data_IF_707338094679
#
_entry.id   IF_707338094679
#
_cell.length_a   1.000
_cell.length_b   1.000
_cell.length_c   1.000
_cell.angle_alpha   90.00
_cell.angle_beta   90.00
_cell.angle_gamma   90.00
#
_symmetry.space_group_name_H-M   'P 1'
#
loop_
_entity.id
_entity.type
_entity.pdbx_description
1 polymer ?
#
# COMPACT_ATOMS: atom_id res chain seq x y z
N UNK A 1 11.93 26.01 -15.97
CA UNK A 1 12.65 25.08 -16.34
C UNK A 1 12.47 25.71 -18.14
N UNK A 2 13.36 25.87 -19.05
CA UNK A 2 13.40 26.33 -20.61
C UNK A 2 12.62 24.76 -21.33
N UNK A 3 11.75 25.07 -21.81
CA UNK A 3 11.15 23.91 -22.75
C UNK A 3 12.25 23.23 -23.37
N UNK A 4 13.36 22.98 -23.26
CA UNK A 4 14.24 22.33 -24.56
C UNK A 4 15.38 22.07 -23.24
N UNK A 5 15.48 21.31 -22.22
CA UNK A 5 16.37 20.82 -21.41
C UNK A 5 16.01 19.56 -21.54
N UNK A 6 16.39 18.80 -21.56
CA UNK A 6 15.84 17.05 -21.50
C UNK A 6 15.96 16.67 -20.14
N UNK A 7 14.69 15.71 -19.88
CA UNK A 7 14.03 15.31 -19.00
C UNK A 7 15.79 14.49 -18.54
N UNK A 8 15.89 14.16 -16.86
CA UNK A 8 17.30 13.90 -16.34
C UNK A 8 16.49 13.25 -15.26
N UNK A 9 16.30 12.33 -14.78
CA UNK A 9 15.84 11.83 -13.70
C UNK A 9 16.91 11.95 -12.47
N UNK A 10 18.34 12.04 -12.55
CA UNK A 10 19.09 12.69 -11.45
C UNK A 10 18.79 13.75 -11.02
N UNK A 11 18.66 14.70 -12.40
CA UNK A 11 18.54 16.00 -11.70
C UNK A 11 17.09 16.44 -11.30
N UNK A 12 16.17 15.39 -11.54
CA UNK A 12 14.92 15.69 -10.95
C UNK A 12 15.08 14.89 -9.19
N UNK A 13 15.75 14.20 -9.00
CA UNK A 13 16.13 13.45 -7.44
C UNK A 13 16.96 14.19 -6.97
N UNK A 14 18.33 14.91 -7.65
CA UNK A 14 19.10 15.70 -6.63
C UNK A 14 18.59 16.56 -5.48
N UNK A 15 18.84 16.42 -4.38
CA UNK A 15 18.35 16.79 -3.22
C UNK A 15 17.04 16.65 -3.28
N UNK A 16 16.68 15.58 -3.84
CA UNK A 16 15.31 15.10 -3.16
C UNK A 16 15.12 14.61 -1.91
N UNK A 17 14.28 14.23 -0.92
CA UNK A 17 13.47 13.94 0.23
C UNK A 17 12.77 12.98 -0.07
N UNK A 18 12.66 11.40 -0.63
CA UNK A 18 11.97 10.22 -0.73
C UNK A 18 11.46 9.41 0.67
N UNK A 19 10.36 9.73 0.86
CA UNK A 19 9.28 8.63 1.49
C UNK A 19 9.10 7.30 0.49
N UNK A 20 9.65 6.18 1.35
CA UNK A 20 9.23 4.90 0.51
C UNK A 20 8.58 4.15 1.74
N UNK A 21 7.40 3.00 1.34
CA UNK A 21 6.57 2.37 1.93
C UNK A 21 6.66 0.95 1.76
N UNK A 22 6.37 -0.01 2.02
CA UNK A 22 6.56 -1.29 1.95
C UNK A 22 8.14 -1.91 1.57
N UNK A 23 9.29 -1.30 2.38
CA UNK A 23 10.52 -1.28 2.00
C UNK A 23 10.67 -3.11 3.00
N UNK A 24 9.86 -3.13 3.36
CA UNK A 24 10.29 -5.04 3.92
C UNK A 24 9.98 -5.87 3.35
N UNK A 25 9.18 -5.43 1.49
CA UNK A 25 8.79 -6.52 0.45
C UNK A 25 10.12 -5.91 -0.26
N UNK A 26 9.77 -7.04 -1.31
CA UNK A 26 10.37 -6.90 -3.00
C UNK A 26 10.39 -5.76 -3.44
N UNK A 27 9.82 -5.27 -3.97
CA UNK A 27 10.05 -4.62 -5.33
C UNK A 27 10.52 -2.99 -4.40
N UNK A 28 10.27 -2.41 -3.34
CA UNK A 28 10.49 -1.22 -2.50
C UNK A 28 12.46 -1.74 -1.81
N UNK A 29 12.33 -2.67 -1.92
CA UNK A 29 13.77 -2.72 -1.71
C UNK A 29 14.68 -2.55 -2.72
N UNK A 30 14.09 -3.21 -3.81
CA UNK A 30 15.23 -3.12 -5.11
C UNK A 30 14.97 -1.29 -5.54
N UNK A 31 13.87 -1.03 -5.57
CA UNK A 31 13.59 0.63 -5.72
C UNK A 31 14.83 1.48 -4.56
N UNK A 32 14.41 1.51 -3.13
CA UNK A 32 15.59 2.19 -2.80
C UNK A 32 17.26 1.48 -2.89
N UNK A 33 17.68 0.30 -3.25
CA UNK A 33 18.80 0.03 -3.93
C UNK A 33 19.23 0.72 -5.06
N UNK A 34 18.26 1.23 -5.63
CA UNK A 34 18.53 1.67 -7.06
C UNK A 34 18.76 3.11 -6.56
N UNK A 35 17.81 4.10 -5.70
CA UNK A 35 17.88 5.23 -5.62
C UNK A 35 19.17 5.61 -5.10
N UNK A 36 19.72 4.33 -4.12
CA UNK A 36 21.16 4.75 -3.27
C UNK A 36 22.27 4.03 -4.56
N UNK A 37 22.43 3.24 -5.19
CA UNK A 37 23.56 3.09 -6.11
C UNK A 37 23.39 3.99 -7.23
N UNK A 38 22.61 4.34 -8.10
CA UNK A 38 21.95 5.15 -9.18
C UNK A 38 22.25 6.43 -9.00
N UNK A 39 21.01 7.04 -7.71
CA UNK A 39 21.11 8.81 -7.47
C UNK A 39 21.34 8.84 -6.17
N UNK A 40 23.11 9.03 -5.62
CA UNK A 40 23.94 9.17 -4.42
C UNK A 40 23.50 10.63 -4.49
N UNK A 41 22.87 11.39 -5.41
CA UNK A 41 22.71 12.88 -5.25
C UNK A 41 20.90 13.14 -3.94
N UNK A 42 20.50 11.91 -4.33
CA UNK A 42 19.19 11.98 -3.26
C UNK A 42 19.30 11.93 -1.79
N UNK A 43 18.35 13.32 -1.88
CA UNK A 43 19.44 13.85 -0.10
C UNK A 43 19.19 12.93 0.94
N UNK A 44 18.02 12.75 1.07
CA UNK A 44 17.49 11.74 1.81
C UNK A 44 16.53 10.89 1.78
N UNK A 45 16.30 8.98 2.13
CA UNK A 45 15.31 7.98 1.93
C UNK A 45 14.61 7.68 3.34
N UNK A 46 13.59 8.38 3.62
CA UNK A 46 12.62 7.77 4.20
C UNK A 46 11.87 6.98 4.14
N UNK A 47 12.03 5.93 5.06
CA UNK A 47 11.47 4.27 5.60
C UNK A 47 10.06 4.61 6.16
N UNK A 48 8.88 4.08 5.87
CA UNK A 48 7.94 4.12 6.89
C UNK A 48 7.89 2.86 7.08
N UNK A 49 8.08 2.23 8.42
CA UNK A 49 8.08 0.91 8.84
C UNK A 49 7.10 0.78 9.82
N UNK A 50 6.03 -0.36 9.99
CA UNK A 50 5.71 -0.36 11.26
C UNK A 50 6.31 -1.73 11.98
N UNK A 51 6.34 -1.44 13.51
CA UNK A 51 7.12 -2.38 14.19
C UNK A 51 6.36 -4.20 14.36
N UNK A 52 6.36 -4.77 14.44
CA UNK A 52 6.32 -6.45 14.40
C UNK A 52 6.11 -6.67 15.76
N UNK A 53 5.26 -7.57 16.26
CA UNK A 53 4.73 -8.45 17.24
C UNK A 53 4.53 -9.66 16.75
N UNK A 54 5.66 -10.60 17.08
CA UNK A 54 5.17 -11.92 16.94
C UNK A 54 4.33 -12.88 17.44
N UNK A 55 4.44 -14.07 17.46
CA UNK A 55 3.15 -14.83 18.47
C UNK A 55 3.88 -15.24 19.53
N UNK A 56 5.37 -15.34 19.61
CA UNK A 56 5.94 -15.60 20.98
C UNK A 56 6.29 -14.40 21.30
N UNK A 57 5.31 -13.30 21.41
CA UNK A 57 5.22 -12.14 22.46
C UNK A 57 6.53 -10.63 21.79
N UNK A 58 7.73 -11.52 21.57
CA UNK A 58 8.49 -10.62 21.10
C UNK A 58 8.14 -9.33 20.03
N UNK A 59 8.94 -8.34 20.34
CA UNK A 59 8.77 -7.32 19.62
C UNK A 59 9.98 -6.78 19.09
N UNK A 60 9.52 -6.02 17.82
CA UNK A 60 10.91 -6.16 16.75
C UNK A 60 10.41 -4.68 16.40
N UNK A 61 10.90 -3.83 16.60
CA UNK A 61 10.94 -1.89 16.30
C UNK A 61 11.17 -2.22 14.89
N UNK A 62 10.96 -0.72 14.31
CA UNK A 62 11.09 -0.53 12.88
C UNK A 62 12.43 -0.39 12.91
N UNK A 63 13.47 0.47 13.40
CA UNK A 63 15.09 0.16 13.28
C UNK A 63 15.35 -1.04 12.99
N UNK A 64 14.93 -2.35 13.80
CA UNK A 64 15.78 -3.75 14.15
C UNK A 64 15.27 -4.21 12.66
N UNK A 65 14.23 -4.18 12.55
CA UNK A 65 13.27 -4.15 10.58
C UNK A 65 13.95 -3.62 9.59
N UNK A 66 14.35 -2.66 9.78
CA UNK A 66 15.39 -2.07 8.74
C UNK A 66 16.68 -2.56 8.81
N UNK A 67 18.01 -3.05 9.65
CA UNK A 67 18.66 -3.41 9.74
C UNK A 67 18.38 -5.40 9.18
N UNK A 68 17.70 -5.71 9.68
CA UNK A 68 17.60 -7.08 9.76
C UNK A 68 16.56 -7.74 8.37
N UNK A 69 15.82 -6.94 7.61
CA UNK A 69 14.86 -7.36 7.14
C UNK A 69 15.16 -6.73 5.17
N UNK A 70 15.32 -5.08 5.57
CA UNK A 70 15.91 -4.57 4.20
C UNK A 70 18.02 -4.67 3.82
N UNK A 71 18.58 -4.31 4.84
CA UNK A 71 20.04 -3.76 4.50
C UNK A 71 20.53 -5.37 4.79
N UNK A 72 20.59 -6.25 5.14
CA UNK A 72 21.26 -7.79 5.22
C UNK A 72 19.85 -8.47 3.44
N UNK A 73 19.42 -7.67 3.12
CA UNK A 73 18.91 -8.49 1.91
C UNK A 73 19.78 -8.71 0.80
N UNK A 74 19.58 -9.54 -0.15
CA UNK A 74 20.69 -9.93 -1.16
C UNK A 74 20.65 -8.73 -2.58
N UNK A 75 19.39 -7.61 -2.82
CA UNK A 75 19.52 -6.54 -3.42
C UNK A 75 20.69 -5.71 -3.05
N UNK A 76 20.83 -5.41 -2.19
CA UNK A 76 21.76 -4.65 -1.61
C UNK A 76 23.37 -5.03 -1.54
N UNK A 77 23.56 -6.46 -2.71
CA UNK A 77 24.83 -6.94 -2.72
C UNK A 77 25.95 -6.14 -3.47
N UNK A 78 25.42 -5.63 -4.41
CA UNK A 78 26.30 -5.04 -5.16
C UNK A 78 26.72 -3.49 -4.39
N UNK A 79 25.56 -3.16 -3.85
CA UNK A 79 26.24 -1.70 -3.20
C UNK A 79 27.46 -2.20 -1.75
N UNK A 80 27.08 -2.83 -1.54
CA UNK A 80 28.23 -3.44 -0.04
C UNK A 80 28.74 -3.83 -1.05
N UNK A 81 29.71 -4.64 -1.82
CA UNK A 81 30.65 -4.92 -2.57
C UNK A 81 31.27 -3.37 -3.47
N UNK A 82 30.15 -2.28 -3.41
CA UNK A 82 31.12 -1.42 -4.09
C UNK A 82 31.45 -0.33 -2.58
N UNK A 83 30.95 -0.32 -1.78
CA UNK A 83 30.83 0.55 -0.38
C UNK A 83 32.28 -0.28 0.24
N UNK A 84 32.04 -1.01 0.47
CA UNK A 84 33.14 -2.08 1.59
C UNK A 84 32.51 -1.67 3.56
N UNK A 85 33.59 -1.41 3.74
CA UNK A 85 33.26 -0.89 5.06
C UNK A 85 32.19 0.37 5.67
N UNK A 86 32.13 1.22 4.45
CA UNK A 86 31.48 2.44 4.56
C UNK A 86 29.89 2.02 4.22
N UNK A 87 29.83 0.79 3.89
CA UNK A 87 28.25 0.91 3.90
C UNK A 87 27.37 1.24 4.89
N UNK A 88 27.85 1.08 5.72
CA UNK A 88 26.89 1.04 7.04
C UNK A 88 26.73 2.70 6.94
N UNK A 89 27.74 3.32 7.24
CA UNK A 89 27.59 4.64 7.51
C UNK A 89 27.39 5.38 6.42
N UNK A 90 27.41 4.95 5.01
CA UNK A 90 26.88 5.44 4.06
C UNK A 90 25.02 5.42 4.31
N UNK A 91 24.64 3.91 4.60
CA UNK A 91 23.23 3.89 4.59
C UNK A 91 22.66 4.87 5.43
N UNK A 92 23.27 4.78 7.22
CA UNK A 92 22.61 5.72 8.27
C UNK A 92 23.30 7.25 7.57
N UNK A 93 24.00 7.72 6.82
CA UNK A 93 23.89 9.42 6.12
C UNK A 93 22.57 9.37 5.21
N UNK A 94 22.03 8.27 4.51
CA UNK A 94 21.40 8.13 3.38
C UNK A 94 19.58 8.24 3.74
N UNK A 95 19.58 6.98 4.62
CA UNK A 95 18.09 6.66 5.19
C UNK A 95 17.83 6.73 6.32
N UNK A 96 16.64 7.43 6.94
CA UNK A 96 15.68 7.54 7.92
C UNK A 96 14.58 6.41 8.03
N UNK A 97 14.50 5.76 9.31
CA UNK A 97 13.75 4.97 9.70
C UNK A 97 12.29 5.76 10.76
N UNK A 98 11.41 5.68 9.68
CA UNK A 98 10.18 6.32 10.46
C UNK A 98 9.07 5.26 10.62
N UNK A 99 8.75 5.21 12.03
CA UNK A 99 7.92 4.45 12.82
C UNK A 99 6.78 4.64 12.59
N UNK A 100 5.88 3.82 11.86
CA UNK A 100 4.64 4.40 11.60
C UNK A 100 4.01 3.10 10.62
N UNK A 101 2.32 2.90 10.80
CA UNK A 101 1.63 1.86 10.56
C UNK A 101 0.53 2.64 9.20
N UNK A 102 0.28 2.54 7.98
CA UNK A 102 0.09 2.67 7.06
C UNK A 102 -1.67 2.26 7.04
N UNK A 103 -2.02 1.37 7.86
CA UNK A 103 -3.47 1.21 8.73
C UNK A 103 -3.85 1.95 9.53
N UNK A 104 -3.38 3.10 10.14
CA UNK A 104 -3.73 3.54 11.43
C UNK A 104 -3.77 5.33 10.38
N UNK A 105 -4.39 5.60 11.30
CA UNK A 105 -4.60 7.60 10.90
C UNK A 105 -3.46 8.42 11.30
N UNK A 106 -3.45 9.22 10.48
CA UNK A 106 -1.60 9.73 10.08
C UNK A 106 -0.76 9.10 9.84
N UNK A 107 -0.69 7.63 9.48
CA UNK A 107 0.36 6.38 9.40
C UNK A 107 0.85 6.42 10.83
N UNK A 108 -0.06 6.53 12.09
CA UNK A 108 0.54 6.04 13.50
C UNK A 108 1.03 7.34 14.30
N UNK A 109 1.27 8.34 13.29
CA UNK A 109 2.27 9.08 13.94
C UNK A 109 1.24 10.17 14.82
N UNK A 110 1.59 11.12 15.30
CA UNK A 110 1.12 12.55 15.69
C UNK A 110 1.02 13.57 15.68
N UNK A 111 0.47 14.23 15.57
CA UNK A 111 -0.18 15.70 14.70
C UNK A 111 1.14 16.41 14.45
N UNK A 112 1.96 16.47 14.85
CA UNK A 112 3.28 17.10 15.12
C UNK A 112 4.22 16.65 14.19
N UNK A 113 4.40 15.29 14.54
CA UNK A 113 5.37 14.26 13.39
C UNK A 113 5.04 14.33 12.98
N UNK A 114 3.12 13.89 11.79
CA UNK A 114 2.63 14.20 10.77
C UNK A 114 3.21 15.54 10.10
N UNK A 115 3.15 16.37 10.63
CA UNK A 115 3.38 17.55 9.73
C UNK A 115 4.68 17.89 9.68
N UNK A 116 5.70 17.57 10.53
CA UNK A 116 6.87 17.29 10.48
C UNK A 116 7.70 16.88 9.39
N UNK A 117 6.95 15.26 9.48
CA UNK A 117 7.20 14.39 8.09
C UNK A 117 6.87 14.98 6.80
N UNK A 118 5.61 15.67 6.74
CA UNK A 118 5.28 15.86 5.27
C UNK A 118 5.78 17.41 4.74
N UNK A 119 6.48 18.09 5.81
CA UNK A 119 6.92 19.53 5.48
C UNK A 119 8.50 18.85 5.04
N UNK A 120 9.06 17.58 5.19
CA UNK A 120 10.25 16.74 4.79
C UNK A 120 10.20 16.20 3.71
N UNK A 121 9.31 16.00 3.33
CA UNK A 121 9.21 14.92 2.08
C UNK A 121 8.54 15.74 0.78
N UNK A 122 9.54 15.26 -0.32
CA UNK A 122 8.95 15.86 -2.03
C UNK A 122 8.77 15.25 -2.45
N UNK A 123 8.90 13.76 -2.48
CA UNK A 123 8.43 12.42 -2.99
C UNK A 123 7.88 11.50 -2.22
N UNK A 124 6.86 10.92 -2.50
CA UNK A 124 6.38 9.76 -1.67
C UNK A 124 6.21 8.72 -2.94
N UNK A 125 6.82 7.38 -2.66
CA UNK A 125 6.57 6.08 -3.37
C UNK A 125 5.82 5.47 -2.01
N UNK A 126 4.74 4.71 -2.99
CA UNK A 126 3.76 3.88 -1.65
C UNK A 126 3.89 2.86 -2.57
N UNK A 127 5.07 1.49 -2.30
CA UNK A 127 4.74 0.16 -2.88
C UNK A 127 4.50 -0.49 -1.26
N UNK A 128 3.90 -0.42 -0.62
CA UNK A 128 3.23 -1.14 0.93
C UNK A 128 1.66 -1.55 0.36
N UNK A 129 1.22 -2.97 -0.20
CA UNK A 129 -0.03 -3.91 -0.14
C UNK A 129 0.15 -4.91 0.63
N UNK A 130 -0.97 -5.50 0.86
CA UNK A 130 -1.07 -6.79 1.22
C UNK A 130 -1.22 -7.24 -0.51
N UNK A 131 -0.45 -7.99 -0.77
CA UNK A 131 -0.77 -9.36 -2.04
C UNK A 131 -1.13 -10.81 -1.78
N UNK A 132 -1.76 -10.83 -0.50
CA UNK A 132 -2.61 -12.41 -0.10
C UNK A 132 -3.53 -12.24 -1.07
N UNK A 133 -4.14 -12.73 -2.25
CA UNK A 133 -5.38 -12.84 -2.61
C UNK A 133 -6.40 -12.86 -1.96
N UNK A 134 -6.32 -14.02 -0.98
CA UNK A 134 -7.33 -14.43 -0.09
C UNK A 134 -7.47 -13.77 1.44
N UNK A 135 -6.44 -12.89 1.48
CA UNK A 135 -6.47 -11.75 2.31
C UNK A 135 -8.30 -11.20 2.79
N UNK A 136 -7.99 -11.45 4.38
CA UNK A 136 -9.39 -11.05 5.23
C UNK A 136 -9.61 -9.35 4.57
N UNK A 137 -10.84 -9.27 4.45
CA UNK A 137 -11.47 -7.97 3.64
C UNK A 137 -11.17 -6.84 4.95
N UNK A 138 -11.03 -6.82 6.13
CA UNK A 138 -10.98 -5.46 6.85
C UNK A 138 -9.55 -4.83 6.61
N UNK A 139 -8.55 -6.45 6.54
CA UNK A 139 -7.18 -5.89 6.54
C UNK A 139 -6.76 -5.21 4.86
N UNK A 140 -7.52 -6.00 3.93
CA UNK A 140 -7.43 -5.67 2.57
C UNK A 140 -7.80 -4.29 2.45
N UNK A 141 -8.93 -3.59 3.14
CA UNK A 141 -9.34 -2.69 2.86
C UNK A 141 -8.76 -1.30 3.80
N UNK A 142 -8.46 -1.69 4.43
CA UNK A 142 -7.56 -0.74 5.50
C UNK A 142 -5.72 -0.62 4.94
N UNK A 143 -4.97 -1.49 4.45
CA UNK A 143 -4.10 -1.58 3.83
C UNK A 143 -4.12 -1.31 2.12
N UNK A 144 -5.03 -1.39 1.41
CA UNK A 144 -4.63 -1.48 -0.60
C UNK A 144 -5.59 -0.10 -1.10
N UNK A 145 -6.88 0.21 0.38
CA UNK A 145 -7.68 1.17 -0.29
C UNK A 145 -7.61 2.44 0.72
N UNK A 146 -7.65 2.29 2.03
CA UNK A 146 -7.48 3.33 2.78
C UNK A 146 -5.87 4.17 2.81
N UNK A 147 -4.76 2.80 3.31
CA UNK A 147 -3.86 3.47 3.26
C UNK A 147 -3.21 4.38 2.04
N UNK A 148 -3.58 4.14 0.66
CA UNK A 148 -2.99 5.03 0.00
C UNK A 148 -3.39 6.35 0.12
N UNK A 149 -5.02 6.41 0.52
CA UNK A 149 -5.50 7.56 1.17
C UNK A 149 -4.56 8.61 2.15
N UNK A 150 -4.38 7.87 3.26
CA UNK A 150 -3.47 8.16 4.12
C UNK A 150 -2.26 9.02 3.75
N UNK A 151 -1.82 8.09 2.65
CA UNK A 151 -0.26 9.00 2.05
C UNK A 151 -0.31 9.87 1.31
N UNK A 152 -1.66 10.13 0.49
CA UNK A 152 -2.44 10.94 -0.33
C UNK A 152 -2.50 12.26 0.63
N UNK A 153 -2.81 12.56 1.59
CA UNK A 153 -2.97 13.20 3.02
C UNK A 153 -1.52 13.65 3.25
N UNK A 154 -0.98 12.88 3.56
CA UNK A 154 0.47 13.08 3.86
C UNK A 154 0.98 14.37 2.79
N UNK A 155 0.89 13.51 1.22
CA UNK A 155 1.40 14.12 -0.14
C UNK A 155 0.56 15.57 -0.10
N UNK A 156 -0.48 15.59 0.42
CA UNK A 156 -1.07 16.84 0.19
C UNK A 156 -0.79 18.28 1.22
N UNK A 157 -0.83 17.56 2.63
CA UNK A 157 0.48 18.49 3.70
C UNK A 157 1.27 19.22 3.20
N UNK A 158 2.23 18.14 2.60
CA UNK A 158 3.66 18.64 2.35
C UNK A 158 4.06 19.04 0.75
N UNK A 159 3.01 19.05 -0.11
CA UNK A 159 3.08 19.16 -1.45
C UNK A 159 3.89 18.04 -2.37
N UNK A 160 3.66 17.13 -1.37
CA UNK A 160 4.93 15.91 -2.44
C UNK A 160 4.37 15.46 -3.88
N UNK A 161 5.08 15.27 -4.52
CA UNK A 161 5.13 14.30 -5.65
C UNK A 161 4.19 12.80 -5.07
N UNK A 162 3.08 11.99 -5.40
CA UNK A 162 2.87 10.95 -5.02
C UNK A 162 2.72 10.16 -6.37
N UNK A 163 3.25 8.78 -5.73
CA UNK A 163 3.64 7.40 -6.81
C UNK A 163 2.70 6.40 -6.23
N UNK A 164 1.42 5.69 -6.47
CA UNK A 164 1.26 4.99 -5.83
C UNK A 164 1.29 3.59 -7.01
N UNK A 165 2.17 2.77 -6.29
CA UNK A 165 2.31 1.14 -7.04
C UNK A 165 1.12 0.24 -6.75
N UNK A 166 0.30 0.21 -7.86
CA UNK A 166 -0.97 -0.50 -7.89
C UNK A 166 -0.49 -2.00 -8.65
N UNK A 167 -1.46 -2.65 -9.47
CA UNK A 167 -0.96 -4.06 -10.18
C UNK A 167 -1.65 -3.81 -11.11
N UNK A 168 -1.08 -4.48 -12.21
CA UNK A 168 -2.14 -5.09 -13.51
C UNK A 168 -2.78 -5.78 -13.67
N UNK A 169 -3.11 -6.43 -12.48
CA UNK A 169 -4.07 -7.35 -11.96
C UNK A 169 -5.47 -6.56 -11.40
N UNK A 170 -5.38 -4.80 -11.23
CA UNK A 170 -6.65 -4.76 -11.45
C UNK A 170 -7.95 -4.03 -12.99
N UNK A 171 -7.18 -4.77 -13.77
CA UNK A 171 -8.06 -5.13 -14.79
C UNK A 171 -8.74 -6.51 -14.71
N UNK A 172 -8.69 -7.16 -13.49
CA UNK A 172 -9.52 -8.36 -13.17
C UNK A 172 -9.30 -9.60 -14.66
N UNK A 173 -10.75 -9.29 -15.14
CA UNK A 173 -10.73 -10.70 -16.46
C UNK A 173 -10.90 -10.52 -17.41
N UNK A 174 -10.72 -9.34 -17.44
CA UNK A 174 -10.53 -8.54 -19.30
C UNK A 174 -8.96 -9.41 -19.96
N UNK A 175 -9.02 -9.36 -21.35
CA UNK A 175 -8.20 -10.10 -21.87
C UNK A 175 -7.76 -9.25 -23.15
N UNK A 176 -6.71 -9.57 -24.12
CA UNK A 176 -6.53 -9.09 -24.83
C UNK A 176 -5.25 -7.61 -24.46
N UNK A 177 -5.32 -6.52 -25.23
CA UNK A 177 -4.04 -5.08 -25.39
C UNK A 177 -5.11 -4.07 -24.39
N UNK A 178 -4.49 -4.15 -22.77
CA UNK A 178 -5.46 -3.35 -22.12
C UNK A 178 -4.75 -2.19 -21.80
N UNK A 179 -5.53 -0.70 -21.93
CA UNK A 179 -4.24 0.05 -22.11
C UNK A 179 -3.82 0.66 -20.39
N UNK A 180 -3.36 1.40 -19.81
CA UNK A 180 -3.23 2.25 -18.75
C UNK A 180 -4.28 3.27 -18.32
N UNK A 181 -5.21 3.49 -19.02
CA UNK A 181 -6.62 4.24 -19.26
C UNK A 181 -7.12 4.11 -16.99
N UNK A 182 -7.05 4.96 -16.80
CA UNK A 182 -7.63 4.73 -15.52
C UNK A 182 -9.72 4.47 -16.33
N UNK A 183 -9.93 3.26 -15.91
CA UNK A 183 -11.55 3.46 -16.19
C UNK A 183 -12.65 4.13 -14.94
N UNK A 184 -13.65 4.75 -15.43
CA UNK A 184 -14.60 5.12 -14.57
C UNK A 184 -15.37 4.38 -13.96
N UNK A 185 -15.83 4.22 -12.12
CA UNK A 185 -16.04 3.08 -11.89
C UNK A 185 -17.09 1.82 -12.47
N UNK A 186 -18.13 2.36 -12.88
CA UNK A 186 -18.84 1.76 -13.65
C UNK A 186 -18.46 0.89 -14.81
N UNK A 187 -17.44 1.74 -15.60
CA UNK A 187 -16.98 1.24 -16.90
C UNK A 187 -16.07 0.04 -16.51
N UNK A 188 -15.26 0.20 -15.55
CA UNK A 188 -14.52 -1.21 -14.65
C UNK A 188 -15.42 -2.44 -14.39
N UNK A 189 -16.58 -1.99 -14.25
CA UNK A 189 -17.37 -3.20 -13.62
C UNK A 189 -17.81 -3.83 -15.03
N UNK A 190 -18.35 -3.21 -15.63
CA UNK A 190 -18.90 -3.71 -16.65
C UNK A 190 -18.05 -4.59 -17.86
N UNK A 191 -16.44 -4.11 -17.80
CA UNK A 191 -15.70 -4.80 -18.61
C UNK A 191 -15.32 -6.06 -18.31
N UNK A 192 -15.52 -6.50 -16.63
CA UNK A 192 -14.90 -7.47 -15.83
C UNK A 192 -16.46 -8.52 -15.98
N UNK A 193 -17.76 -8.36 -15.90
CA UNK A 193 -19.06 -8.44 -15.96
C UNK A 193 -19.58 -9.34 -17.42
N UNK A 194 -19.50 -10.78 -17.39
CA UNK A 194 -20.24 -11.18 -18.11
C UNK A 194 -21.49 -10.01 -19.02
N UNK A 195 -21.57 -10.85 -20.44
CA UNK A 195 -22.64 -10.34 -20.73
C UNK A 195 -24.14 -10.71 -20.21
N UNK A 196 -25.26 -9.83 -20.06
CA UNK A 196 -26.02 -10.20 -19.39
C UNK A 196 -26.25 -10.09 -17.81
N UNK A 197 -25.23 -10.49 -17.00
CA UNK A 197 -24.58 -10.28 -15.50
C UNK A 197 -25.78 -9.02 -15.26
N UNK A 198 -26.06 -8.92 -13.80
CA UNK A 198 -26.35 -7.80 -12.92
C UNK A 198 -25.57 -6.51 -12.71
N UNK A 199 -25.96 -5.50 -12.94
CA UNK A 199 -24.69 -4.17 -13.02
C UNK A 199 -25.85 -3.44 -12.23
N UNK A 200 -24.71 -2.62 -11.49
CA UNK A 200 -25.48 -1.47 -10.41
C UNK A 200 -25.70 -0.03 -11.31
N UNK A 201 -26.51 0.40 -11.76
CA UNK A 201 -27.18 1.36 -11.88
C UNK A 201 -25.79 2.78 -11.60
N UNK A 202 -25.51 2.93 -10.36
CA UNK A 202 -24.83 3.67 -9.48
C UNK A 202 -24.17 3.16 -9.16
N UNK A 203 -22.81 3.84 -9.08
CA UNK A 203 -21.54 3.02 -8.34
C UNK A 203 -21.29 4.65 -7.14
N UNK A 204 -20.70 4.36 -5.96
CA UNK A 204 -19.97 5.51 -5.31
C UNK A 204 -19.12 4.88 -4.88
N UNK A 205 -17.55 4.88 -5.07
CA UNK A 205 -16.70 4.54 -3.77
C UNK A 205 -16.93 4.68 -2.68
N UNK A 206 -16.82 5.87 -2.45
CA UNK A 206 -16.97 6.03 -0.62
C UNK A 206 -18.14 5.11 -0.03
N UNK A 207 -19.39 5.33 -0.79
CA UNK A 207 -20.42 4.18 -0.77
C UNK A 207 -20.02 2.84 -0.31
N UNK A 208 -19.69 2.15 -1.33
CA UNK A 208 -19.21 0.79 -1.52
C UNK A 208 -17.86 0.88 -0.58
N UNK A 209 -17.19 1.53 -0.07
CA UNK A 209 -16.17 1.38 1.10
C UNK A 209 -16.87 1.64 2.38
N UNK A 210 -17.66 2.43 2.59
CA UNK A 210 -18.65 1.77 3.34
C UNK A 210 -19.16 0.80 4.01
N UNK A 211 -19.90 0.34 2.88
CA UNK A 211 -21.00 -0.87 2.70
C UNK A 211 -19.69 -2.11 3.29
N UNK A 212 -19.03 -1.98 2.71
CA UNK A 212 -17.76 -3.21 2.95
C UNK A 212 -17.93 -3.34 4.38
N UNK A 213 -17.53 -2.14 4.63
CA UNK A 213 -16.71 -1.67 6.31
C UNK A 213 -18.21 -2.14 7.28
N UNK A 214 -19.22 -2.28 6.99
CA UNK A 214 -20.53 -2.51 7.64
C UNK A 214 -20.37 -4.34 7.29
N UNK A 215 -20.03 -5.04 6.27
CA UNK A 215 -20.19 -6.08 5.98
C UNK A 215 -18.87 -7.15 7.01
N UNK A 216 -17.86 -5.97 6.89
CA UNK A 216 -16.68 -6.65 8.17
C UNK A 216 -17.68 -6.66 9.89
N UNK A 217 -17.99 -5.55 10.24
CA UNK A 217 -18.50 -5.41 11.50
C UNK A 217 -19.79 -6.13 11.58
N UNK A 218 -20.68 -6.35 10.67
CA UNK A 218 -21.67 -7.76 10.47
C UNK A 218 -20.96 -9.11 10.66
N UNK A 219 -20.01 -9.59 9.94
CA UNK A 219 -19.11 -10.93 10.40
C UNK A 219 -18.49 -10.90 11.58
N UNK A 220 -18.09 -9.81 12.30
CA UNK A 220 -17.61 -9.66 13.55
C UNK A 220 -18.90 -10.28 14.84
N UNK A 221 -19.63 -9.42 14.26
CA UNK A 221 -20.88 -9.26 15.53
C UNK A 221 -21.30 -10.93 15.35
N UNK A 222 -21.53 -11.36 14.20
CA UNK A 222 -22.21 -12.73 13.89
C UNK A 222 -21.93 -13.45 14.75
N UNK A 223 -20.02 -13.15 14.52
CA UNK A 223 -19.15 -14.94 14.25
C UNK A 223 -19.20 -14.94 15.85
N UNK A 224 -18.98 -13.25 16.55
CA UNK A 224 -19.02 -13.12 18.27
C UNK A 224 -20.01 -13.72 19.16
N UNK A 225 -21.10 -13.43 18.36
CA UNK A 225 -22.36 -13.67 19.21
C UNK A 225 -22.23 -15.65 18.87
N UNK A 226 -22.25 -16.23 17.89
CA UNK A 226 -22.06 -17.34 17.74
C UNK A 226 -20.78 -18.31 18.57
N UNK A 227 -19.58 -17.52 18.80
CA UNK A 227 -18.47 -17.90 19.93
C UNK A 227 -19.40 -18.14 21.80
N UNK A 228 -20.52 -17.06 21.66
CA UNK A 228 -20.71 -16.84 22.81
C UNK A 228 -21.89 -18.33 23.24
N UNK A 229 -23.08 -18.63 22.21
CA UNK A 229 -23.86 -19.22 21.95
C UNK A 229 -23.03 -20.69 22.25
N UNK A 230 -22.14 -20.95 21.32
CA UNK A 230 -21.06 -22.10 21.63
C UNK A 230 -20.49 -22.38 22.73
N UNK A 231 -20.06 -21.73 23.51
CA UNK A 231 -18.89 -21.09 24.41
C UNK A 231 -17.98 -21.28 24.42
N UNK A 232 -17.21 -20.97 23.00
CA UNK A 232 -15.91 -21.08 22.32
C UNK A 232 -15.07 -19.64 23.18
N UNK A 233 -14.16 -20.02 23.24
CA UNK A 233 -13.04 -18.35 23.65
C UNK A 233 -12.62 -17.67 22.54
N UNK A 234 -13.36 -17.20 21.78
CA UNK A 234 -12.90 -15.93 20.87
C UNK A 234 -12.12 -15.77 20.65
N UNK A 235 -10.51 -16.06 22.01
CA UNK A 235 -9.73 -15.51 21.43
C UNK A 235 -8.81 -17.22 20.97
N UNK A 236 -9.03 -18.12 21.24
CA UNK A 236 -8.62 -19.52 20.66
C UNK A 236 -8.05 -19.19 19.12
N UNK A 237 -7.16 -20.17 18.94
CA UNK A 237 -6.73 -20.33 17.28
C UNK A 237 -7.98 -20.45 16.51
N UNK A 238 -8.74 -21.33 16.77
CA UNK A 238 -9.54 -21.81 16.01
C UNK A 238 -10.61 -21.22 16.03
N UNK A 239 -11.31 -20.11 16.87
CA UNK A 239 -11.66 -18.82 16.67
C UNK A 239 -11.42 -17.92 15.66
N UNK A 240 -10.13 -17.55 15.77
CA UNK A 240 -9.61 -16.73 14.93
C UNK A 240 -9.01 -16.92 13.69
N UNK A 241 -8.74 -18.36 13.17
CA UNK A 241 -8.76 -18.75 12.01
C UNK A 241 -10.46 -18.98 11.33
N UNK A 242 -11.69 -19.06 11.95
CA UNK A 242 -12.52 -19.07 11.55
C UNK A 242 -12.90 -18.08 11.22
N UNK A 243 -13.13 -16.83 12.21
CA UNK A 243 -13.09 -15.08 11.70
C UNK A 243 -12.44 -15.21 10.10
N UNK A 244 -10.99 -15.56 9.85
CA UNK A 244 -10.54 -14.47 9.30
C UNK A 244 -11.52 -15.85 7.78
N UNK A 245 -11.58 -16.87 7.75
CA UNK A 245 -12.10 -17.74 6.56
C UNK A 245 -13.39 -17.13 6.75
N UNK A 246 -14.31 -16.53 7.72
CA UNK A 246 -15.59 -15.82 7.06
C UNK A 246 -15.14 -13.99 6.32
N UNK A 247 -14.45 -13.36 7.04
CA UNK A 247 -13.75 -12.25 6.46
C UNK A 247 -13.55 -11.90 4.86
N UNK A 248 -12.95 -12.95 4.60
CA UNK A 248 -11.89 -14.07 3.41
C UNK A 248 -13.30 -14.31 2.42
N UNK A 249 -13.92 -14.69 3.11
CA UNK A 249 -15.13 -15.22 2.37
C UNK A 249 -15.97 -13.99 1.69
N UNK A 250 -16.08 -13.38 2.45
CA UNK A 250 -17.03 -11.80 2.38
C UNK A 250 -16.66 -11.27 1.45
N UNK A 251 -15.11 -11.05 1.31
CA UNK A 251 -14.38 -10.31 0.43
C UNK A 251 -14.59 -10.58 -0.95
N UNK A 252 -14.11 -12.28 -0.88
CA UNK A 252 -14.22 -12.62 -2.30
C UNK A 252 -15.60 -12.65 -2.94
N UNK A 253 -17.01 -13.05 -2.11
CA UNK A 253 -18.70 -12.74 -2.38
C UNK A 253 -18.40 -11.43 -2.96
N UNK A 254 -18.29 -10.40 -2.66
CA UNK A 254 -18.15 -9.16 -3.22
C UNK A 254 -17.53 -9.18 -4.71
N UNK A 255 -15.84 -9.36 -4.67
CA UNK A 255 -15.08 -8.83 -5.22
C UNK A 255 -15.82 -9.43 -6.95
N UNK A 256 -16.30 -10.98 -6.71
CA UNK A 256 -16.86 -11.56 -7.78
C UNK A 256 -18.20 -10.96 -8.18
N UNK A 257 -19.01 -10.29 -7.55
CA UNK A 257 -20.48 -9.94 -7.75
C UNK A 257 -20.10 -8.65 -8.47
N UNK A 258 -18.72 -8.44 -8.62
CA UNK A 258 -18.40 -7.16 -9.46
C UNK A 258 -17.69 -7.34 -10.71
N UNK A 259 -17.37 -8.60 -10.78
CA UNK A 259 -16.91 -8.77 -11.82
C UNK A 259 -14.85 -9.29 -11.58
N UNK A 260 -14.00 -9.31 -10.12
CA UNK A 260 -12.94 -9.14 -10.26
C UNK A 260 -13.19 -10.51 -9.58
N UNK A 261 -11.48 -11.58 -9.88
CA UNK A 261 -10.88 -12.36 -9.70
C UNK A 261 -11.12 -12.29 -7.74
N UNK A 262 -10.96 -12.09 -6.81
CA UNK A 262 -10.58 -11.73 -5.89
C UNK A 262 -10.49 -9.92 -4.58
N UNK A 263 -10.76 -10.31 -3.38
CA UNK A 263 -10.56 -9.46 -2.18
C UNK A 263 -9.15 -8.30 -3.23
N UNK A 264 -7.85 -9.09 -3.10
CA UNK A 264 -6.80 -8.03 -3.70
C UNK A 264 -7.00 -7.00 -4.42
N UNK A 265 -7.16 -7.97 -5.75
CA UNK A 265 -7.41 -7.14 -7.08
C UNK A 265 -8.60 -5.90 -6.85
N UNK A 266 -9.75 -6.42 -5.96
CA UNK A 266 -10.25 -5.17 -6.37
C UNK A 266 -10.31 -4.44 -5.07
N UNK A 267 -9.80 -4.79 -4.06
CA UNK A 267 -9.77 -3.54 -3.19
C UNK A 267 -8.02 -2.44 -3.51
N UNK A 268 -7.43 -3.45 -4.17
CA UNK A 268 -6.25 -1.89 -5.21
C UNK A 268 -7.41 -1.20 -6.24
N UNK A 269 -8.39 -2.04 -6.84
CA UNK A 269 -8.86 -0.90 -7.85
C UNK A 269 -9.69 0.08 -6.42
N UNK A 270 -10.14 0.02 -6.11
CA UNK A 270 -10.69 0.74 -4.68
C UNK A 270 -10.09 2.02 -4.68
N UNK A 271 -9.22 1.72 -3.92
CA UNK A 271 -7.37 2.29 -3.82
C UNK A 271 -7.19 3.12 -4.99
N UNK A 272 -7.43 2.94 -6.27
CA UNK A 272 -6.73 4.12 -7.31
C UNK A 272 -8.11 4.85 -7.74
N UNK A 273 -9.41 4.23 -7.89
CA UNK A 273 -10.62 5.21 -7.89
C UNK A 273 -10.40 6.39 -6.82
N UNK A 274 -10.18 6.16 -5.32
CA UNK A 274 -10.27 6.78 -4.48
C UNK A 274 -8.96 7.78 -4.09
N UNK A 275 -7.59 7.54 -5.25
CA UNK A 275 -6.50 8.66 -5.35
C UNK A 275 -7.02 9.28 -6.38
N UNK A 276 -7.62 8.50 -7.60
CA UNK A 276 -7.90 9.47 -8.49
C UNK A 276 -9.37 10.53 -8.07
N UNK A 277 -9.82 10.23 -7.70
CA UNK A 277 -10.96 11.06 -6.80
C UNK A 277 -10.44 12.49 -5.42
N UNK A 278 -9.51 11.75 -5.40
CA UNK A 278 -9.53 12.90 -4.02
C UNK A 278 -7.81 13.17 -4.12
N UNK A 279 -7.24 13.30 -5.34
CA UNK A 279 -5.42 14.12 -5.52
C UNK A 279 -5.85 14.85 -5.78
N UNK A 280 -6.88 15.82 -6.16
CA UNK A 280 -6.85 17.35 -6.74
C UNK A 280 -5.99 18.32 -6.99
N UNK A 281 -4.86 18.68 -6.20
CA UNK A 281 -3.85 19.44 -6.46
C UNK A 281 -2.39 18.80 -6.43
N UNK A 282 -2.37 17.67 -5.97
CA UNK A 282 -0.98 16.60 -5.70
C UNK A 282 -0.88 16.06 -7.14
N UNK A 283 0.28 16.07 -7.44
CA UNK A 283 0.62 15.92 -8.84
C UNK A 283 0.85 13.96 -8.43
N UNK A 284 0.29 12.99 -8.80
CA UNK A 284 -0.19 12.00 -8.66
C UNK A 284 0.44 10.84 -9.99
N UNK A 285 0.72 10.08 -9.64
CA UNK A 285 1.19 8.69 -10.72
C UNK A 285 0.78 7.24 -10.37
N UNK A 286 0.16 6.67 -10.87
CA UNK A 286 -0.88 5.14 -10.44
C UNK A 286 0.77 4.39 -11.75
N UNK A 287 1.16 3.38 -11.61
CA UNK A 287 2.12 2.43 -12.29
C UNK A 287 1.34 0.88 -11.16
N UNK A 288 1.40 0.11 -12.55
CA UNK A 288 0.36 -0.41 -12.71
C UNK A 288 1.86 -1.92 -12.94
N UNK A 289 2.57 -2.84 -11.99
CA UNK A 289 3.69 -3.76 -12.27
C UNK A 289 2.69 -4.79 -12.04
N UNK A 290 3.21 -5.53 -13.59
CA UNK A 290 3.03 -7.30 -13.93
C UNK A 290 3.30 -8.09 -12.79
N UNK A 291 4.32 -7.76 -11.52
CA UNK A 291 5.06 -8.30 -10.39
C UNK A 291 4.18 -9.37 -9.31
#
# INVERSE_FOLDING_TARGET
MSANEPLSIRKFFAGKRVLLTGATGFLAKAVMEKLLHDLPEVERIYLLIRPKFKKDGTHVDSRQRLEEEVYRNSAFLRLRDKMGERFEDFCAEKVDCVTGDLTRERLGLDEAEFRELAGKIDVIINSAATVVFDERLDLALNLNTLGPQRLLELARAGHAIYVHISTAYVCGRRTGNIPEKLLSPLEAIDAQLPPGAPRPERFVVQEEIASLWQAVERVKGEWSAECERRKLDAESEEAREELERRLVAAGMKRAHQLGWNDTYTFTKFLGEQLIYQQHGKVPTVIIRPSI
#
